data_IF_688359756827
#
_entry.id   IF_688359756827
#
_cell.length_a   1.000
_cell.length_b   1.000
_cell.length_c   1.000
_cell.angle_alpha   90.00
_cell.angle_beta   90.00
_cell.angle_gamma   90.00
#
_symmetry.space_group_name_H-M   'P 1'
#
loop_
_entity.id
_entity.type
_entity.pdbx_description
1 polymer ?
#
# COMPACT_ATOMS: atom_id res chain seq x y z
N UNK A 1 8.43 0.36 -10.53
CA UNK A 1 7.85 -1.25 -10.11
C UNK A 1 6.63 -0.87 -8.71
N UNK A 2 7.55 -0.35 -7.65
CA UNK A 2 7.12 0.16 -6.45
C UNK A 2 4.87 1.07 -6.55
N UNK A 3 5.24 1.54 -7.71
CA UNK A 3 3.85 2.07 -7.76
C UNK A 3 3.11 1.68 -8.57
N UNK A 4 3.67 0.90 -9.63
CA UNK A 4 2.31 0.14 -10.21
C UNK A 4 1.93 -1.26 -9.03
N UNK A 5 2.93 -2.05 -8.28
CA UNK A 5 2.43 -2.75 -7.34
C UNK A 5 1.10 -1.72 -6.14
N UNK A 6 1.58 -0.30 -5.89
CA UNK A 6 0.29 -0.05 -5.23
C UNK A 6 -0.79 0.16 -6.13
N UNK A 7 -0.89 0.57 -7.13
CA UNK A 7 -2.23 0.79 -7.83
C UNK A 7 -2.67 -0.66 -8.40
N UNK A 8 -2.20 -1.74 -8.58
CA UNK A 8 -2.86 -3.02 -8.71
C UNK A 8 -3.25 -3.56 -7.16
N UNK A 9 -2.85 -2.94 -6.26
CA UNK A 9 -3.36 -4.05 -4.99
C UNK A 9 -4.44 -2.54 -4.69
N UNK A 10 -4.23 -1.31 -4.78
CA UNK A 10 -6.23 -0.58 -4.85
C UNK A 10 -6.81 -0.94 -5.83
N UNK A 11 -6.64 -1.32 -7.03
CA UNK A 11 -7.41 -2.11 -7.81
C UNK A 11 -8.06 -3.43 -7.28
N UNK A 12 -7.14 -3.97 -6.35
CA UNK A 12 -7.74 -5.58 -6.04
C UNK A 12 -8.52 -5.10 -5.14
N UNK A 13 -7.82 -4.62 -3.93
CA UNK A 13 -9.13 -4.15 -3.14
C UNK A 13 -9.90 -3.94 -3.03
N UNK A 14 -10.67 -2.85 -4.46
CA UNK A 14 -12.08 -2.33 -4.97
C UNK A 14 -12.33 -3.34 -5.35
N UNK A 15 -11.84 -4.68 -5.77
CA UNK A 15 -12.76 -6.16 -6.37
C UNK A 15 -13.25 -6.32 -5.23
N UNK A 16 -12.12 -6.04 -3.96
CA UNK A 16 -12.58 -7.24 -2.96
C UNK A 16 -13.37 -6.56 -1.97
N UNK A 17 -13.59 -4.82 -2.23
CA UNK A 17 -14.46 -4.57 -1.09
C UNK A 17 -15.97 -4.34 -1.63
N UNK A 18 -16.28 -4.84 -3.20
CA UNK A 18 -17.43 -5.06 -3.69
C UNK A 18 -17.95 -6.86 -3.27
N UNK A 19 -16.69 -7.57 -3.57
CA UNK A 19 -16.97 -9.22 -3.44
C UNK A 19 -15.87 -9.72 -2.44
N UNK A 20 -16.36 -9.73 -0.97
CA UNK A 20 -15.16 -10.02 -0.06
C UNK A 20 -14.90 -11.34 -0.37
N UNK A 21 -15.37 -12.10 -1.11
CA UNK A 21 -14.80 -13.87 -1.21
C UNK A 21 -13.15 -13.31 -2.12
N UNK A 22 -13.08 -12.29 -3.12
CA UNK A 22 -12.22 -12.34 -3.77
C UNK A 22 -10.67 -12.24 -3.06
N UNK A 23 -9.44 -12.72 -3.98
CA UNK A 23 -8.55 -13.39 -3.51
C UNK A 23 -7.52 -11.99 -4.09
N UNK A 24 -6.86 -11.51 -2.86
CA UNK A 24 -6.03 -9.85 -3.41
C UNK A 24 -4.61 -10.34 -4.30
N UNK A 25 -4.71 -9.72 -5.42
CA UNK A 25 -3.76 -10.62 -6.42
C UNK A 25 -2.63 -9.03 -7.26
N UNK A 26 -2.02 -8.67 -6.08
CA UNK A 26 -1.22 -6.73 -6.73
C UNK A 26 -0.40 -7.24 -7.73
N UNK A 27 0.00 -7.92 -7.88
CA UNK A 27 1.23 -8.42 -9.15
C UNK A 27 0.92 -7.59 -10.44
N UNK A 28 2.21 -8.06 -10.88
CA UNK A 28 2.86 -6.83 -12.17
C UNK A 28 1.74 -7.71 -13.34
N UNK A 29 1.05 -7.55 -14.44
CA UNK A 29 0.82 -7.90 -15.32
C UNK A 29 1.57 -7.96 -16.46
N UNK A 30 1.67 -9.11 -17.35
CA UNK A 30 2.92 -9.46 -18.16
C UNK A 30 3.14 -7.83 -19.09
N UNK A 31 2.36 -6.72 -19.41
CA UNK A 31 2.57 -5.60 -20.52
C UNK A 31 3.21 -4.72 -18.82
N UNK A 32 2.77 -4.50 -17.73
CA UNK A 32 3.75 -3.73 -16.46
C UNK A 32 4.97 -4.10 -16.11
N UNK A 33 5.17 -5.83 -16.53
CA UNK A 33 6.45 -6.26 -16.19
C UNK A 33 7.16 -6.09 -17.57
N UNK A 34 6.93 -5.68 -18.78
CA UNK A 34 7.55 -5.79 -20.22
C UNK A 34 8.08 -4.25 -19.65
N UNK A 35 7.14 -3.60 -19.87
CA UNK A 35 7.60 -2.31 -19.84
C UNK A 35 8.96 -1.96 -18.73
N UNK A 36 8.29 -2.35 -17.57
CA UNK A 36 9.03 -2.11 -16.16
C UNK A 36 10.83 -2.27 -16.77
N UNK A 37 10.85 -3.66 -17.16
CA UNK A 37 12.37 -4.24 -17.60
C UNK A 37 12.83 -3.48 -18.66
N UNK A 38 11.86 -2.85 -20.12
CA UNK A 38 12.38 -2.47 -20.97
C UNK A 38 12.95 -1.24 -20.47
N UNK A 39 12.25 -0.12 -19.54
CA UNK A 39 12.78 1.28 -18.80
C UNK A 39 14.02 0.95 -18.63
N UNK A 40 14.83 0.23 -17.73
CA UNK A 40 15.72 -0.26 -16.95
C UNK A 40 16.77 -0.77 -17.62
N UNK A 41 16.51 -1.76 -18.48
CA UNK A 41 17.50 -2.25 -19.35
C UNK A 41 17.66 -3.15 -18.58
N UNK A 42 17.26 -4.30 -17.65
CA UNK A 42 17.41 -5.27 -17.48
C UNK A 42 16.77 -6.75 -17.43
N UNK A 43 17.94 -7.74 -17.32
CA UNK A 43 17.19 -9.24 -17.95
C UNK A 43 16.10 -9.69 -17.26
N UNK A 44 15.17 -10.86 -17.59
CA UNK A 44 14.57 -11.58 -17.20
C UNK A 44 14.36 -12.00 -15.79
N UNK A 45 15.75 -12.53 -15.33
CA UNK A 45 16.05 -13.07 -14.07
C UNK A 45 16.11 -11.93 -13.06
N UNK A 46 17.43 -11.07 -13.51
CA UNK A 46 17.62 -10.34 -12.71
C UNK A 46 15.91 -9.13 -12.05
N UNK A 47 15.42 -8.90 -13.29
CA UNK A 47 14.09 -8.17 -12.66
C UNK A 47 13.05 -8.93 -11.91
N UNK A 48 13.16 -10.20 -12.16
CA UNK A 48 12.40 -11.25 -11.44
C UNK A 48 12.63 -11.32 -9.99
N UNK A 49 13.93 -11.34 -9.88
CA UNK A 49 14.97 -11.37 -8.49
C UNK A 49 14.56 -9.57 -7.95
N UNK A 50 14.97 -8.92 -8.24
CA UNK A 50 14.25 -7.68 -7.42
C UNK A 50 12.86 -7.55 -7.09
N UNK A 51 12.00 -7.73 -7.75
CA UNK A 51 10.66 -7.82 -8.23
C UNK A 51 10.29 -8.54 -6.62
N UNK A 52 10.50 -9.98 -6.71
CA UNK A 52 10.91 -10.57 -5.67
C UNK A 52 10.90 -10.43 -4.39
N UNK A 53 12.23 -9.28 -4.43
CA UNK A 53 12.89 -9.13 -2.97
C UNK A 53 11.95 -7.52 -2.59
N UNK A 54 11.20 -7.09 -3.41
CA UNK A 54 10.39 -6.09 -2.88
C UNK A 54 9.11 -6.75 -2.52
N UNK A 55 8.55 -7.39 -3.23
CA UNK A 55 7.29 -8.00 -2.23
C UNK A 55 7.18 -8.42 -0.99
N UNK A 56 8.93 -9.17 -0.43
CA UNK A 56 8.95 -9.59 0.50
C UNK A 56 9.92 -8.23 1.48
N UNK A 57 9.83 -7.17 1.65
CA UNK A 57 10.09 -6.01 2.29
C UNK A 57 9.44 -5.89 3.29
N UNK A 58 9.48 -5.75 4.62
CA UNK A 58 9.10 -5.49 5.95
C UNK A 58 9.77 -4.17 6.44
N UNK A 59 8.82 -3.52 7.25
CA UNK A 59 9.10 -2.62 8.15
C UNK A 59 10.65 -2.56 8.70
N UNK A 60 11.31 -1.07 7.95
CA UNK A 60 12.65 -1.47 8.97
C UNK A 60 12.50 -0.89 10.01
N UNK A 61 13.91 -1.36 10.88
CA UNK A 61 13.86 -0.69 12.34
C UNK A 61 13.79 0.93 12.50
N UNK A 62 14.29 1.44 11.40
CA UNK A 62 14.68 2.54 11.35
C UNK A 62 12.79 3.81 11.39
N UNK A 63 12.02 2.89 10.55
CA UNK A 63 10.50 3.30 10.16
C UNK A 63 9.84 2.80 11.67
N UNK A 64 10.19 1.67 12.00
CA UNK A 64 9.37 1.83 13.56
C UNK A 64 9.82 2.58 14.77
N UNK A 65 10.87 3.40 14.83
CA UNK A 65 11.40 4.16 15.21
C UNK A 65 10.94 5.72 15.39
N UNK A 66 10.80 5.65 14.05
CA UNK A 66 10.38 6.83 13.72
C UNK A 66 8.94 7.11 13.52
N UNK A 67 7.72 6.06 13.42
CA UNK A 67 6.73 6.26 13.87
C UNK A 67 6.29 6.16 15.40
N UNK A 68 6.89 5.23 16.22
CA UNK A 68 6.93 5.44 17.44
C UNK A 68 7.51 6.83 18.36
N UNK A 69 8.24 7.16 17.86
CA UNK A 69 9.03 9.14 17.84
C UNK A 69 7.45 9.57 17.78
N UNK A 70 7.32 9.38 16.35
CA UNK A 70 5.83 10.32 16.03
C UNK A 70 4.58 10.49 16.73
N UNK A 71 4.45 9.07 17.36
CA UNK A 71 3.24 8.98 18.07
C UNK A 71 3.68 9.14 19.67
N UNK A 72 4.93 9.04 20.41
CA UNK A 72 5.08 9.60 21.45
C UNK A 72 4.86 11.20 21.55
N UNK A 73 5.27 12.00 20.18
CA UNK A 73 4.92 13.34 20.21
C UNK A 73 3.62 13.62 19.92
N UNK A 74 2.56 12.53 20.12
CA UNK A 74 1.23 12.96 20.12
C UNK A 74 0.28 12.95 18.72
N UNK A 75 1.37 12.48 17.82
CA UNK A 75 1.16 12.07 16.39
C UNK A 75 -0.03 11.13 16.31
N UNK A 76 -0.49 10.95 15.12
CA UNK A 76 -1.47 9.40 14.79
C UNK A 76 -1.01 9.39 13.27
N UNK A 77 -0.90 8.52 13.12
CA UNK A 77 -0.92 7.97 11.28
C UNK A 77 -2.62 7.49 10.93
N UNK A 78 -2.86 8.36 9.69
CA UNK A 78 -4.14 8.44 9.48
C UNK A 78 -4.23 7.15 8.30
N UNK A 79 -5.08 5.86 8.11
CA UNK A 79 -5.19 5.48 7.01
C UNK A 79 -6.16 5.51 6.50
N UNK A 80 -6.98 6.21 5.47
CA UNK A 80 -8.37 6.93 4.95
C UNK A 80 -8.02 5.95 3.45
N UNK A 81 -9.18 5.15 3.32
CA UNK A 81 -9.55 4.36 2.12
C UNK A 81 -10.46 4.99 1.49
N UNK A 82 -10.43 4.91 0.50
CA UNK A 82 -11.97 5.89 -0.25
C UNK A 82 -12.48 4.78 -1.81
N UNK A 83 -13.44 3.92 -1.44
CA UNK A 83 -14.07 3.67 -2.85
C UNK A 83 -14.32 4.22 -3.72
N UNK A 84 -13.69 4.40 -5.05
CA UNK A 84 -14.44 5.13 -6.18
C UNK A 84 -14.70 4.28 -6.96
N UNK A 85 -15.85 4.33 -6.96
CA UNK A 85 -17.13 3.58 -7.64
C UNK A 85 -16.91 3.75 -9.46
N UNK A 86 -16.35 4.49 -9.71
CA UNK A 86 -16.10 5.51 -11.25
C UNK A 86 -15.37 4.16 -11.78
N UNK A 87 -13.90 3.83 -10.85
CA UNK A 87 -12.87 3.42 -11.52
C UNK A 87 -12.61 1.72 -11.00
N UNK A 88 -14.04 1.76 -9.87
CA UNK A 88 -13.60 0.44 -9.36
C UNK A 88 -12.36 0.02 -8.04
N UNK A 89 -12.04 1.44 -8.03
CA UNK A 89 -10.60 1.13 -6.56
C UNK A 89 -10.93 1.78 -5.54
N UNK A 90 -9.83 0.73 -4.46
CA UNK A 90 -9.93 1.27 -3.28
C UNK A 90 -8.79 2.48 -3.18
N UNK A 91 -9.14 3.53 -3.15
CA UNK A 91 -7.79 4.54 -3.25
C UNK A 91 -7.52 4.32 -1.58
N UNK A 92 -5.91 4.56 -1.10
CA UNK A 92 -5.22 4.56 0.06
C UNK A 92 -4.98 5.22 0.14
N UNK A 93 -4.96 6.61 1.20
CA UNK A 93 -3.92 7.44 1.62
C UNK A 93 -4.05 6.71 2.87
N UNK A 94 -2.32 7.97 3.26
CA UNK A 94 -1.95 7.59 4.54
C UNK A 94 -0.96 9.72 4.61
N UNK A 95 -2.02 9.71 5.65
CA UNK A 95 -1.60 11.16 6.01
C UNK A 95 -1.24 10.83 7.81
N UNK A 96 -0.52 11.94 8.08
CA UNK A 96 -0.16 12.18 9.60
C UNK A 96 -0.11 13.00 10.00
N UNK A 97 -1.38 13.27 11.09
CA UNK A 97 -1.81 14.48 12.27
C UNK A 97 -1.33 14.55 13.36
N UNK A 98 -0.66 15.50 14.13
CA UNK A 98 -0.57 16.11 15.28
C UNK A 98 -1.20 17.59 15.36
N UNK A 99 -1.83 17.77 16.17
CA UNK A 99 -1.87 19.13 16.87
C UNK A 99 -2.77 19.94 16.04
N UNK A 100 -3.80 19.18 15.33
CA UNK A 100 -4.89 19.75 14.42
C UNK A 100 -3.97 20.52 13.02
N UNK A 101 -2.94 19.73 13.08
CA UNK A 101 -2.01 19.67 11.35
C UNK A 101 -1.98 18.90 11.13
N UNK A 102 -2.53 18.09 9.66
CA UNK A 102 -2.37 16.95 8.64
C UNK A 102 -0.83 17.58 7.89
N UNK A 103 -0.15 16.18 8.06
CA UNK A 103 0.94 16.67 7.00
C UNK A 103 0.70 14.95 5.73
N UNK A 104 1.29 15.52 4.77
CA UNK A 104 0.84 14.09 3.73
C UNK A 104 2.40 13.22 3.84
N UNK A 105 3.57 13.75 4.03
CA UNK A 105 4.71 12.72 4.44
C UNK A 105 5.16 13.23 6.20
N UNK A 106 5.98 12.13 6.92
CA UNK A 106 6.92 12.54 7.98
C UNK A 106 8.27 12.76 7.72
N UNK A 107 8.44 14.22 8.26
CA UNK A 107 9.72 14.21 8.24
C UNK A 107 10.81 12.79 8.96
N UNK A 108 12.04 12.46 8.06
CA UNK A 108 12.88 11.14 8.67
C UNK A 108 12.52 10.45 7.97
N UNK A 109 11.37 9.57 7.39
CA UNK A 109 11.28 8.95 6.30
C UNK A 109 11.72 9.05 4.82
N UNK A 110 12.32 7.55 4.71
CA UNK A 110 13.09 7.78 3.30
C UNK A 110 11.38 7.48 1.94
N UNK A 111 11.79 8.01 1.35
CA UNK A 111 10.36 7.40 -0.23
C UNK A 111 10.50 5.89 0.11
N UNK A 112 11.20 4.72 0.36
CA UNK A 112 11.08 3.45 0.10
C UNK A 112 10.39 2.96 1.69
N UNK A 113 11.00 3.85 2.82
CA UNK A 113 10.07 3.93 3.66
C UNK A 113 8.61 3.85 3.91
N UNK A 114 8.24 5.40 2.94
CA UNK A 114 6.89 5.56 2.91
C UNK A 114 5.99 4.49 1.92
N UNK A 115 6.79 4.15 0.98
CA UNK A 115 5.84 3.00 -0.22
C UNK A 115 5.62 1.45 0.81
N UNK A 116 6.77 1.32 1.53
CA UNK A 116 6.60 0.14 2.56
C UNK A 116 5.31 0.58 3.85
N UNK A 117 5.31 1.48 3.99
CA UNK A 117 4.12 1.87 5.03
C UNK A 117 3.09 1.77 4.39
N UNK A 118 2.76 2.12 3.21
CA UNK A 118 1.71 2.26 2.09
C UNK A 118 1.49 0.78 1.66
N UNK A 119 2.27 -0.23 1.63
CA UNK A 119 2.20 -1.56 1.34
C UNK A 119 1.31 -2.15 2.24
N UNK A 120 2.26 -1.85 3.67
CA UNK A 120 1.29 -2.27 4.93
C UNK A 120 0.45 -1.72 5.27
N UNK A 121 0.21 -0.67 5.14
CA UNK A 121 -1.84 -0.43 5.31
C UNK A 121 -2.85 -0.78 4.30
N UNK A 122 -2.45 -1.03 3.33
CA UNK A 122 -2.94 -2.00 2.00
C UNK A 122 -2.88 -3.61 2.40
N UNK A 123 -2.33 -3.94 2.94
CA UNK A 123 -2.30 -5.29 3.59
C UNK A 123 -3.16 -5.45 5.06
N UNK A 124 -3.23 -4.48 5.99
CA UNK A 124 -4.09 -4.37 6.62
C UNK A 124 -5.61 -3.97 6.66
N UNK A 125 -5.70 -3.47 5.62
CA UNK A 125 -6.94 -3.25 4.74
C UNK A 125 -7.57 -4.64 3.85
N UNK A 126 -6.76 -5.02 2.96
CA UNK A 126 -7.04 -6.64 2.71
C UNK A 126 -7.01 -7.24 3.73
N UNK A 127 -6.74 -7.51 5.49
CA UNK A 127 -6.96 -8.11 6.41
C UNK A 127 -8.29 -8.22 6.85
N UNK A 128 -8.79 -6.32 6.86
CA UNK A 128 -10.04 -6.28 7.49
C UNK A 128 -11.28 -6.43 6.07
N UNK A 129 -11.19 -6.59 5.14
CA UNK A 129 -12.04 -6.63 4.46
C UNK A 129 -12.16 -8.41 4.17
N UNK A 130 -10.98 -8.92 3.94
CA UNK A 130 -11.20 -10.51 4.36
C UNK A 130 -12.09 -10.61 5.39
N UNK A 131 -12.11 -10.01 6.76
CA UNK A 131 -12.98 -10.23 7.71
C UNK A 131 -14.46 -9.60 8.05
N UNK A 132 -14.71 -9.19 6.83
CA UNK A 132 -15.67 -8.02 6.90
C UNK A 132 -17.19 -8.96 6.30
N UNK A 133 -18.08 -8.35 7.16
CA UNK A 133 -19.23 -9.23 6.36
C UNK A 133 -19.89 -8.94 5.01
N UNK A 134 -20.25 -9.64 4.17
CA UNK A 134 -20.25 -9.51 2.72
C UNK A 134 -21.49 -8.23 2.58
N UNK A 135 -22.74 -8.19 3.28
CA UNK A 135 -23.91 -7.60 3.84
C UNK A 135 -23.28 -6.09 4.33
N UNK A 136 -22.58 -6.04 4.88
CA UNK A 136 -22.40 -4.92 5.82
C UNK A 136 -20.99 -4.45 4.99
N UNK A 137 -20.96 -2.46 5.02
CA UNK A 137 -20.34 -1.77 4.94
C UNK A 137 -19.07 -1.72 5.20
N UNK A 138 -17.37 -2.03 5.48
CA UNK A 138 -16.70 -1.78 6.16
C UNK A 138 -15.92 -0.80 7.33
N UNK A 139 -16.64 -0.77 8.49
CA UNK A 139 -15.56 0.32 9.06
C UNK A 139 -14.55 0.68 9.16
N UNK A 140 -14.19 1.92 9.08
CA UNK A 140 -12.40 2.51 8.77
C UNK A 140 -12.49 3.56 9.38
#
# INVERSE_FOLDING_TARGET
MANFYLENMENELGKKYVDNSHEVNASLTDSQYSELKSKYDIDDFEFADLYNEFQKMKPTKHLKSTLDAFAASGGNVDIEPVFDEKEQKLNVSISFSIKDKTYDTLEGLSALEEIILKMNAMIQIDNVLSGADPDVEPAF
#
